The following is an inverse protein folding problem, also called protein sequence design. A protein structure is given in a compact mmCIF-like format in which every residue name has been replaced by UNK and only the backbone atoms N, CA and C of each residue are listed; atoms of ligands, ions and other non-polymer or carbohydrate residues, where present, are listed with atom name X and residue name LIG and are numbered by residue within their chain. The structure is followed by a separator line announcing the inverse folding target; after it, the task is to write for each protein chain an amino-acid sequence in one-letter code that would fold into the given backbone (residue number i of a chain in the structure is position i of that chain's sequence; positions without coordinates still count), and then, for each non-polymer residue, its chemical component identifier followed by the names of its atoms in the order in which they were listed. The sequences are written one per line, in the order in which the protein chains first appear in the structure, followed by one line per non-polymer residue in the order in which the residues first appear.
data_IF_290191201884
#
_entry.id   IF_290191201884
#
_cell.length_a   1.000
_cell.length_b   1.000
_cell.length_c   1.000
_cell.angle_alpha   90.00
_cell.angle_beta   90.00
_cell.angle_gamma   90.00
#
_symmetry.space_group_name_H-M   'P 1'
#
loop_
_entity.id
_entity.type
_entity.pdbx_description
1 polymer ?
#
# COMPACT_ATOMS: atom_id res chain seq x y z
N UNK A 1 7.29 -3.30 2.20
CA UNK A 1 6.44 -2.51 2.32
C UNK A 1 6.92 -1.55 2.98
N UNK A 2 6.85 -0.18 3.22
CA UNK A 2 7.27 0.45 3.76
C UNK A 2 6.22 1.70 4.87
N UNK A 3 5.49 1.42 4.71
CA UNK A 3 4.32 2.07 4.82
C UNK A 3 2.88 1.49 4.98
N UNK A 4 2.23 1.30 6.27
CA UNK A 4 1.08 0.64 6.61
C UNK A 4 -0.01 1.50 7.40
N UNK A 5 -1.23 0.93 7.87
CA UNK A 5 -1.88 1.04 8.83
C UNK A 5 -2.01 -0.05 9.51
N UNK A 6 -1.98 0.46 10.93
CA UNK A 6 -1.94 -0.84 11.60
C UNK A 6 -0.44 -0.90 11.98
N UNK A 7 0.28 -2.04 12.41
CA UNK A 7 1.43 -2.66 13.04
C UNK A 7 2.11 -1.72 13.73
N UNK A 8 1.57 -1.28 14.81
CA UNK A 8 1.87 0.23 16.07
C UNK A 8 3.37 -0.51 16.92
N UNK A 9 3.50 -1.72 16.33
CA UNK A 9 4.30 -2.84 17.56
C UNK A 9 5.46 -2.14 16.37
N UNK A 10 5.79 -1.81 15.37
CA UNK A 10 6.64 -0.98 14.31
C UNK A 10 7.17 0.39 14.08
N UNK A 11 5.74 0.86 14.69
CA UNK A 11 5.86 2.64 14.82
C UNK A 11 6.04 2.69 16.36
N UNK A 12 5.87 2.04 17.97
CA UNK A 12 5.86 2.79 18.45
C UNK A 12 6.42 1.98 19.61
N UNK A 13 7.40 2.17 20.18
CA UNK A 13 8.83 0.98 21.06
C UNK A 13 7.71 0.15 21.91
N UNK A 14 7.02 1.07 23.06
CA UNK A 14 6.10 0.52 23.95
C UNK A 14 4.91 -0.24 23.52
N UNK A 15 4.80 -0.30 22.44
CA UNK A 15 3.79 -1.85 21.66
C UNK A 15 4.56 -2.99 21.62
N UNK A 16 5.77 -2.98 21.29
CA UNK A 16 6.62 -4.21 21.04
C UNK A 16 6.86 -5.11 22.47
N UNK A 17 5.84 -5.50 23.36
CA UNK A 17 5.93 -6.48 24.26
C UNK A 17 4.76 -7.17 24.11
N UNK A 18 4.59 -7.82 25.62
CA UNK A 18 3.67 -8.60 25.98
C UNK A 18 1.98 -7.20 25.81
N UNK A 19 1.05 -7.94 25.34
CA UNK A 19 0.65 -9.12 24.87
C UNK A 19 1.05 -9.71 23.37
N UNK A 20 1.89 -8.65 22.63
CA UNK A 20 1.90 -9.14 21.63
C UNK A 20 2.71 -10.86 21.14
N UNK A 21 2.25 -11.23 20.23
CA UNK A 21 2.82 -12.75 20.22
C UNK A 21 4.51 -12.24 19.66
N UNK A 22 5.48 -13.59 20.14
CA UNK A 22 6.33 -13.36 20.23
C UNK A 22 7.31 -12.86 18.45
N UNK A 23 6.89 -13.74 18.06
CA UNK A 23 7.19 -13.84 16.38
C UNK A 23 7.08 -12.10 15.81
N UNK A 24 6.12 -11.58 16.04
CA UNK A 24 5.98 -10.10 16.38
C UNK A 24 7.11 -9.02 17.03
N UNK A 25 7.73 -9.56 18.07
CA UNK A 25 8.45 -8.57 18.73
C UNK A 25 9.52 -8.27 17.88
N UNK A 26 10.14 -7.29 18.11
CA UNK A 26 11.80 -6.66 17.39
C UNK A 26 12.79 -7.38 18.75
N UNK A 27 13.65 -7.73 18.75
CA UNK A 27 14.79 -8.47 19.46
C UNK A 27 15.76 -6.88 20.09
N UNK A 28 16.08 -5.78 19.31
CA UNK A 28 16.68 -4.69 19.38
C UNK A 28 15.61 -3.44 19.53
N UNK A 29 15.59 -2.50 20.42
CA UNK A 29 14.74 -1.24 20.52
C UNK A 29 15.05 -0.33 19.38
N UNK A 30 13.95 0.18 19.10
CA UNK A 30 14.02 1.18 17.87
C UNK A 30 13.87 3.08 18.88
N UNK A 31 14.17 3.80 18.37
CA UNK A 31 13.85 5.10 18.49
C UNK A 31 13.08 5.68 17.78
N UNK A 32 13.00 5.47 16.52
CA UNK A 32 12.01 6.12 15.78
C UNK A 32 11.08 5.18 15.01
N UNK A 33 10.07 5.11 14.60
CA UNK A 33 8.73 4.81 13.56
C UNK A 33 9.80 4.03 12.65
N UNK A 34 10.13 2.39 12.76
CA UNK A 34 9.99 1.94 10.90
C UNK A 34 9.01 1.86 9.92
N UNK A 35 7.70 1.42 10.63
CA UNK A 35 6.68 2.11 9.84
C UNK A 35 6.17 3.17 10.03
N UNK A 36 5.86 4.05 8.87
CA UNK A 36 4.85 5.24 8.70
C UNK A 36 3.49 4.73 7.85
N UNK A 37 2.42 5.42 8.75
CA UNK A 37 1.15 5.90 8.01
C UNK A 37 0.64 6.50 7.48
N UNK A 38 1.42 7.77 6.92
CA UNK A 38 1.48 8.71 5.97
C UNK A 38 1.65 8.13 4.72
N UNK A 39 0.40 8.72 3.73
CA UNK A 39 0.03 8.10 2.80
C UNK A 39 0.91 9.16 1.87
N UNK A 40 1.15 8.76 0.66
CA UNK A 40 1.85 9.84 -0.58
C UNK A 40 0.57 10.29 -1.16
N UNK A 41 0.57 11.67 -1.35
CA UNK A 41 -0.37 12.70 -1.92
C UNK A 41 -0.10 13.20 -3.32
N UNK A 42 -0.71 12.57 -4.51
CA UNK A 42 -0.68 13.10 -5.55
C UNK A 42 -2.36 13.84 -6.19
N UNK A 43 -2.18 14.93 -6.92
CA UNK A 43 -3.69 15.74 -7.13
C UNK A 43 -3.16 15.52 -8.55
N UNK A 44 -4.04 14.98 -9.78
CA UNK A 44 -4.23 14.82 -11.14
C UNK A 44 -5.49 16.24 -11.33
N UNK A 45 -5.56 17.06 -12.17
CA UNK A 45 -6.32 17.43 -12.76
C UNK A 45 -7.16 16.56 -14.26
N UNK A 46 -8.43 16.05 -14.33
CA UNK A 46 -8.75 15.46 -14.96
C UNK A 46 -9.16 16.08 -16.47
N UNK A 47 -8.40 15.58 -17.70
CA UNK A 47 -8.40 16.10 -18.80
C UNK A 47 -9.38 15.15 -19.88
N UNK A 48 -10.05 16.05 -20.76
CA UNK A 48 -10.85 15.08 -21.63
C UNK A 48 -10.28 13.57 -22.60
N UNK A 49 -9.03 13.83 -22.33
CA UNK A 49 -8.35 12.24 -22.60
C UNK A 49 -8.43 11.35 -21.96
N UNK A 50 -8.52 11.46 -20.61
CA UNK A 50 -8.88 10.67 -19.48
C UNK A 50 -10.07 10.15 -19.49
N UNK A 51 -9.67 8.53 -19.35
CA UNK A 51 -11.11 7.57 -20.09
C UNK A 51 -11.14 6.85 -18.72
N UNK A 52 -10.55 6.45 -18.12
CA UNK A 52 -10.39 4.70 -16.40
C UNK A 52 -9.53 5.25 -15.90
N UNK A 53 -9.84 5.30 -14.40
CA UNK A 53 -8.28 5.03 -13.69
C UNK A 53 -8.32 3.47 -12.73
N UNK A 54 -7.43 2.90 -12.61
CA UNK A 54 -7.12 1.63 -12.50
C UNK A 54 -6.92 1.50 -10.84
N UNK A 55 -7.72 1.14 -10.19
CA UNK A 55 -6.89 0.81 -8.64
C UNK A 55 -7.21 -0.74 -8.49
N UNK A 56 -6.15 -1.02 -7.99
CA UNK A 56 -5.88 -2.65 -7.64
C UNK A 56 -4.78 -2.85 -6.42
N UNK A 57 -4.68 -4.02 -6.01
CA UNK A 57 -3.72 -4.56 -5.15
C UNK A 57 -2.11 -5.11 -5.67
N UNK A 58 -1.58 -5.26 -5.34
CA UNK A 58 0.13 -6.19 -5.85
C UNK A 58 -0.83 -7.54 -6.24
N UNK A 59 -1.37 -8.56 -5.70
CA UNK A 59 -2.25 -9.21 -6.32
C UNK A 59 -2.38 -9.44 -7.72
N UNK A 60 -2.55 -8.24 -8.29
CA UNK A 60 -2.89 -8.32 -9.73
C UNK A 60 -1.56 -7.54 -10.52
N UNK A 61 -1.04 -6.65 -10.05
CA UNK A 61 0.23 -5.73 -10.52
C UNK A 61 1.24 -6.84 -10.39
N UNK A 62 1.46 -8.21 -9.69
CA UNK A 62 2.25 -9.27 -9.77
C UNK A 62 2.26 -9.76 -11.51
N UNK A 63 0.93 -9.97 -11.80
CA UNK A 63 0.59 -11.23 -13.28
C UNK A 63 0.44 -9.92 -14.21
N UNK A 64 0.10 -8.91 -14.00
CA UNK A 64 -0.30 -8.15 -15.25
C UNK A 64 0.81 -6.73 -15.09
N UNK A 65 1.32 -6.57 -16.45
CA UNK A 65 1.76 -5.47 -16.88
C UNK A 65 0.97 -3.68 -16.71
N UNK A 66 1.41 -2.85 -16.44
CA UNK A 66 0.12 -1.74 -16.58
C UNK A 66 -0.22 -1.39 -17.65
N UNK A 67 -0.19 -1.91 -19.26
CA UNK A 67 -0.20 -1.84 -20.01
C UNK A 67 -0.95 -2.71 -20.95
N UNK A 68 -0.91 -4.00 -20.43
CA UNK A 68 -2.07 -5.11 -19.94
C UNK A 68 -3.11 -4.91 -19.40
N UNK A 69 -3.36 -4.42 -18.81
CA UNK A 69 -4.46 -3.58 -17.37
C UNK A 69 -4.97 -2.75 -18.29
N UNK A 70 -4.49 -1.91 -19.29
CA UNK A 70 -5.10 -0.78 -19.99
C UNK A 70 -6.16 -1.06 -20.38
N UNK A 71 -5.78 -2.18 -21.59
CA UNK A 71 -5.60 -2.76 -22.79
C UNK A 71 -6.73 -3.80 -22.52
N UNK A 72 -7.33 -4.63 -21.70
CA UNK A 72 -7.99 -5.20 -20.78
C UNK A 72 -9.36 -4.50 -21.12
N UNK A 73 -9.43 -3.24 -19.72
CA UNK A 73 -10.43 -2.29 -19.57
C UNK A 73 -10.84 -1.93 -20.79
N UNK A 74 -9.71 -1.16 -21.70
CA UNK A 74 -10.29 -0.44 -23.02
C UNK A 74 -11.11 -1.75 -23.74
N UNK A 75 -10.64 -2.78 -24.14
CA UNK A 75 -11.10 -3.66 -25.02
C UNK A 75 -12.44 -4.44 -24.63
N UNK A 76 -12.61 -4.10 -23.00
CA UNK A 76 -14.03 -4.79 -22.06
C UNK A 76 -15.02 -3.39 -21.92
N UNK A 77 -15.45 -2.80 -22.22
CA UNK A 77 -15.91 -1.40 -21.86
C UNK A 77 -17.66 -2.25 -21.04
N UNK A 78 -17.75 -1.31 -20.15
CA UNK A 78 -18.87 -1.45 -19.50
C UNK A 78 -19.77 -0.77 -19.63
N UNK A 79 -20.70 -0.97 -21.00
CA UNK A 79 -21.84 0.17 -21.74
C UNK A 79 -22.07 1.23 -21.04
#
# INVERSE_FOLDING_TARGET
VSRSIGDVYLKKAEFNREPLHPRFRLSKPFKQPILSADPSILVHKLEPSDKFLIFASDGLWEHLSNQEAVDIVQNYPRN
#
